data_IF_014827599589
#
_entry.id   IF_014827599589
#
_cell.length_a   1.000
_cell.length_b   1.000
_cell.length_c   1.000
_cell.angle_alpha   90.00
_cell.angle_beta   90.00
_cell.angle_gamma   90.00
#
_symmetry.space_group_name_H-M   'P 1'
#
loop_
_entity.id
_entity.type
_entity.pdbx_description
1 polymer ?
#
# COMPACT_ATOMS: atom_id res chain seq x y z
N UNK A 1 -17.69 -4.58 -11.83
CA UNK A 1 -17.29 -4.43 -11.73
C UNK A 1 -16.03 -4.44 -11.29
N UNK A 2 -15.70 -5.07 -11.59
CA UNK A 2 -14.75 -4.77 -11.34
C UNK A 2 -14.03 -4.27 -11.32
N UNK A 3 -13.18 -3.93 -11.31
CA UNK A 3 -12.93 -3.37 -10.95
C UNK A 3 -11.69 -3.81 -10.56
N UNK A 4 -11.95 -4.62 -9.51
CA UNK A 4 -10.37 -5.14 -8.91
C UNK A 4 -9.42 -5.50 -9.88
N UNK A 5 -9.41 -6.02 -10.73
CA UNK A 5 -9.13 -6.48 -12.09
C UNK A 5 -7.74 -5.16 -12.45
N UNK A 6 -7.84 -4.18 -12.19
CA UNK A 6 -6.94 -3.09 -12.74
C UNK A 6 -5.44 -2.78 -12.35
N UNK A 7 -5.33 -3.74 -10.84
CA UNK A 7 -3.67 -4.33 -10.54
C UNK A 7 -2.82 -4.24 -11.66
N UNK A 8 -2.05 -3.07 -11.21
CA UNK A 8 -0.80 -3.54 -12.52
C UNK A 8 0.37 -4.35 -11.97
N UNK A 9 1.34 -5.42 -12.49
CA UNK A 9 2.56 -5.83 -11.94
C UNK A 9 2.94 -5.06 -11.22
N UNK A 10 2.99 -3.79 -11.19
CA UNK A 10 3.89 -2.90 -9.94
C UNK A 10 3.05 -2.31 -8.81
N UNK A 11 1.57 -2.26 -8.98
CA UNK A 11 0.90 -2.42 -7.82
C UNK A 11 1.23 -3.95 -6.88
N UNK A 12 0.72 -4.77 -7.65
CA UNK A 12 1.42 -6.25 -7.01
C UNK A 12 2.35 -6.14 -6.07
N UNK A 13 3.69 -6.07 -7.01
CA UNK A 13 5.23 -5.17 -6.10
C UNK A 13 4.85 -4.90 -5.10
N UNK A 14 4.08 -3.73 -5.15
CA UNK A 14 4.06 -2.53 -4.14
C UNK A 14 3.17 -3.63 -2.60
N UNK A 15 2.45 -4.11 -3.09
CA UNK A 15 0.94 -4.81 -2.11
C UNK A 15 2.07 -5.39 -1.38
N UNK A 16 3.27 -6.66 -2.37
CA UNK A 16 3.71 -7.27 -1.75
C UNK A 16 5.03 -6.97 -0.81
N UNK A 17 5.65 -6.19 -1.03
CA UNK A 17 6.63 -5.41 0.16
C UNK A 17 5.90 -4.65 1.08
N UNK A 18 4.30 -4.49 1.15
CA UNK A 18 4.32 -3.92 1.91
C UNK A 18 3.25 -5.28 2.56
N UNK A 19 2.90 -6.35 2.41
CA UNK A 19 2.77 -7.35 3.05
C UNK A 19 3.68 -8.32 3.95
N UNK A 20 4.83 -8.03 3.50
CA UNK A 20 6.02 -8.98 3.73
C UNK A 20 6.70 -7.84 4.97
N UNK A 21 6.01 -6.60 5.53
CA UNK A 21 6.31 -6.04 6.51
C UNK A 21 7.50 -4.79 6.17
N UNK A 22 7.97 -4.80 4.99
CA UNK A 22 9.04 -3.76 4.77
C UNK A 22 9.06 -2.44 3.95
N UNK A 23 7.78 -1.88 4.26
CA UNK A 23 7.33 -1.12 3.91
C UNK A 23 7.23 0.21 5.04
N UNK A 24 7.09 1.36 4.55
CA UNK A 24 7.00 2.37 5.76
C UNK A 24 6.00 3.54 4.64
N UNK A 25 5.45 4.22 5.52
CA UNK A 25 4.47 5.83 5.06
C UNK A 25 4.88 6.40 6.01
N UNK A 26 5.33 7.79 5.50
CA UNK A 26 6.11 9.30 5.86
C UNK A 26 4.33 9.35 6.24
N UNK A 27 4.00 9.84 7.16
CA UNK A 27 2.45 10.30 7.46
C UNK A 27 2.26 11.73 7.39
N UNK A 28 1.07 11.62 6.97
CA UNK A 28 0.51 13.11 5.96
C UNK A 28 -0.43 13.07 5.49
N UNK A 29 -0.91 14.21 4.19
CA UNK A 29 -2.19 13.99 3.62
C UNK A 29 -1.76 13.27 2.26
N UNK A 30 -0.75 13.19 2.10
CA UNK A 30 -0.19 12.51 0.97
C UNK A 30 0.66 11.90 1.25
N UNK A 31 1.06 10.42 1.90
CA UNK A 31 2.23 10.24 2.45
C UNK A 31 3.08 8.90 1.46
N UNK A 32 4.24 9.05 1.57
CA UNK A 32 5.32 9.08 0.79
C UNK A 32 5.40 7.25 1.19
N UNK A 33 5.68 6.65 -0.06
CA UNK A 33 5.81 4.87 0.41
C UNK A 33 7.38 4.74 0.50
N UNK A 34 7.85 3.85 1.43
CA UNK A 34 9.75 3.42 1.41
C UNK A 34 9.35 2.04 1.79
N UNK A 35 10.48 1.71 0.93
CA UNK A 35 10.61 0.27 1.24
C UNK A 35 11.90 -0.31 1.26
N UNK A 36 12.32 -0.87 2.38
CA UNK A 36 13.66 -0.91 3.07
C UNK A 36 14.44 0.01 3.23
N UNK A 37 13.27 1.14 3.77
CA UNK A 37 14.48 2.06 3.96
C UNK A 37 14.97 3.06 2.70
N UNK A 38 14.27 2.25 1.65
CA UNK A 38 13.97 3.50 0.02
C UNK A 38 13.22 3.96 -0.20
N UNK A 39 12.83 4.99 -0.88
CA UNK A 39 11.58 5.99 -1.39
C UNK A 39 11.29 5.23 -2.67
N UNK A 40 10.07 4.81 -2.74
CA UNK A 40 9.16 3.79 -3.86
C UNK A 40 9.65 4.60 -5.32
N UNK A 41 10.02 4.11 -6.23
CA UNK A 41 10.44 4.78 -7.15
C UNK A 41 8.96 5.08 -8.16
N UNK A 42 7.91 4.46 -7.27
CA UNK A 42 7.12 5.33 -8.23
C UNK A 42 5.88 5.57 -7.06
N UNK A 43 6.34 6.84 -6.78
CA UNK A 43 5.04 7.16 -5.47
C UNK A 43 3.60 7.44 -6.22
N UNK A 44 3.42 7.73 -7.01
CA UNK A 44 2.24 8.06 -7.57
C UNK A 44 0.92 6.57 -7.48
N UNK A 45 2.30 5.57 -8.26
CA UNK A 45 1.37 4.57 -7.73
C UNK A 45 1.06 4.01 -6.41
N UNK A 46 1.77 4.39 -4.96
CA UNK A 46 2.02 4.11 -4.12
C UNK A 46 0.69 4.75 -3.48
N UNK A 47 0.80 6.10 -3.28
CA UNK A 47 -0.83 7.11 -2.96
C UNK A 47 -1.66 6.57 -3.46
N UNK A 48 -2.17 6.18 -5.03
CA UNK A 48 -3.19 5.51 -5.27
C UNK A 48 -3.71 4.37 -4.43
N UNK A 49 -2.59 3.51 -4.19
CA UNK A 49 -3.30 1.96 -3.60
C UNK A 49 -3.19 3.07 -2.01
N UNK A 50 -2.90 3.66 -1.37
CA UNK A 50 -2.74 4.24 -0.14
C UNK A 50 -4.64 5.09 -0.15
N UNK A 51 -5.04 6.45 -1.18
CA UNK A 51 -5.71 6.86 -1.29
C UNK A 51 -6.95 5.40 -1.99
N UNK A 52 -6.83 4.02 -2.09
CA UNK A 52 -7.82 3.05 -2.32
C UNK A 52 -8.12 2.43 -1.04
N UNK A 53 -7.58 2.78 -0.11
CA UNK A 53 -7.75 1.93 1.03
C UNK A 53 -6.65 0.58 0.95
N UNK A 54 -5.76 0.17 0.03
CA UNK A 54 -5.29 -0.75 0.04
C UNK A 54 -4.19 -1.21 1.34
N UNK A 55 -3.34 -0.26 1.54
CA UNK A 55 -2.61 0.57 1.89
C UNK A 55 -2.91 1.70 3.64
N UNK A 56 -2.40 0.98 4.78
CA UNK A 56 -2.97 2.14 5.60
C UNK A 56 -1.24 2.16 6.77
N UNK A 57 -0.89 3.28 7.40
CA UNK A 57 -0.30 3.56 8.36
C UNK A 57 -0.21 2.30 9.84
N UNK A 58 -0.02 1.87 10.61
CA UNK A 58 -0.30 0.97 11.50
C UNK A 58 -0.28 1.57 12.61
N UNK A 59 -0.02 2.95 12.89
CA UNK A 59 -0.56 3.80 13.84
C UNK A 59 -0.44 5.23 12.97
N UNK A 60 -0.23 6.12 14.55
CA UNK A 60 -0.78 7.75 14.35
C UNK A 60 0.89 8.20 14.52
N UNK A 61 1.03 9.27 14.26
CA UNK A 61 2.04 10.19 14.54
C UNK A 61 1.83 11.44 13.94
N UNK A 62 2.81 12.06 13.83
CA UNK A 62 4.00 13.67 13.45
C UNK A 62 3.72 13.23 12.37
N UNK A 63 3.38 14.16 11.13
CA UNK A 63 3.33 14.58 9.70
C UNK A 63 5.24 14.50 9.40
N UNK A 64 5.15 13.91 8.53
CA UNK A 64 6.80 13.48 8.26
C UNK A 64 7.29 12.55 8.77
N UNK A 65 6.64 11.67 9.88
CA UNK A 65 7.21 10.93 10.47
C UNK A 65 6.94 9.42 10.10
N UNK A 66 8.07 8.86 9.88
CA UNK A 66 7.89 7.29 8.72
C UNK A 66 7.17 5.82 9.87
N UNK A 67 6.50 5.63 9.90
CA UNK A 67 6.00 4.15 10.46
C UNK A 67 5.38 3.29 9.52
N UNK A 68 5.38 2.20 9.90
CA UNK A 68 4.94 0.64 9.52
C UNK A 68 3.92 1.02 8.69
N UNK A 69 3.97 0.67 7.37
CA UNK A 69 3.00 0.14 6.04
C UNK A 69 2.14 -1.00 6.51
N UNK A 70 1.08 -1.36 6.27
CA UNK A 70 0.37 -2.54 6.56
C UNK A 70 -0.98 -2.68 5.83
N UNK A 71 -0.92 -3.53 4.63
CA UNK A 71 -2.18 -3.89 3.87
C UNK A 71 -3.58 -3.64 4.90
N UNK A 72 -4.61 -3.13 4.21
CA UNK A 72 -5.90 -3.62 5.07
C UNK A 72 -6.45 -4.97 4.55
N UNK A 73 -7.60 -4.57 5.10
CA UNK A 73 -8.66 -6.19 4.40
C UNK A 73 -8.83 -5.97 3.19
N UNK A 74 -8.99 -4.61 2.76
CA UNK A 74 -9.19 -4.87 0.98
C UNK A 74 -7.80 -4.81 0.43
N UNK A 75 -6.70 -4.49 0.68
CA UNK A 75 -5.24 -4.74 0.17
C UNK A 75 -5.19 -5.76 -0.03
N UNK A 76 -5.25 -7.72 1.22
CA UNK A 76 -5.24 -8.33 0.85
C UNK A 76 -5.75 -9.20 0.22
N UNK A 77 -7.22 -8.51 0.21
CA UNK A 77 -8.20 -9.66 -0.83
C UNK A 77 -7.71 -9.03 -2.34
N UNK A 78 -7.40 -7.26 -2.08
CA UNK A 78 -6.90 -7.68 -4.11
C UNK A 78 -5.57 -8.14 -4.10
N UNK A 79 -4.88 -8.14 -3.38
CA UNK A 79 -3.50 -8.92 -3.61
C UNK A 79 -3.54 -10.36 -4.30
N UNK A 80 -4.67 -10.94 -2.94
CA UNK A 80 -4.74 -12.25 -3.11
C UNK A 80 -5.73 -12.41 -4.53
N UNK A 81 -6.58 -11.39 -5.04
CA UNK A 81 -7.14 -12.11 -6.20
C UNK A 81 -8.41 -12.36 -5.83
N UNK A 82 -8.73 -13.02 -4.70
CA UNK A 82 -9.62 -13.69 -4.76
C UNK A 82 -10.74 -13.29 -4.25
N UNK A 83 -10.89 -12.67 -4.24
CA UNK A 83 -11.74 -12.84 -3.66
C UNK A 83 -13.09 -13.04 -4.39
N UNK A 84 -12.61 -13.59 -4.98
CA UNK A 84 -13.79 -13.60 -5.50
C UNK A 84 -13.92 -14.62 -5.23
N UNK A 85 -13.76 -14.64 -5.47
CA UNK A 85 -14.12 -15.82 -5.58
C UNK A 85 -14.95 -16.18 -4.53
N UNK A 86 -14.58 -15.89 -4.32
CA UNK A 86 -15.77 -16.58 -3.62
C UNK A 86 -16.27 -16.52 -3.30
#
# INVERSE_FOLDING_TARGET
>A
MTTTSTLSGRDRAILRAVAAGAAELALGSEPDLFIDGRCCCDQSAAHHLVRAGLIAATTLGLVGQRVTATLTAAGHAALNGYALAA
#
